data_IF_663443408646
#
_entry.id   IF_663443408646
#
_cell.length_a   1.000
_cell.length_b   1.000
_cell.length_c   1.000
_cell.angle_alpha   90.00
_cell.angle_beta   90.00
_cell.angle_gamma   90.00
#
_symmetry.space_group_name_H-M   'P 1'
#
loop_
_entity.id
_entity.type
_entity.pdbx_description
1 polymer ?
#
# COMPACT_ATOMS: atom_id res chain seq x y z
N UNK A 1 -6.46 17.11 0.78
CA UNK A 1 -5.01 17.02 1.36
C UNK A 1 -4.92 15.38 1.10
N UNK A 2 -6.51 14.72 1.43
CA UNK A 2 -6.46 13.08 1.64
C UNK A 2 -5.97 12.34 1.09
N UNK A 3 -6.27 12.65 -0.90
CA UNK A 3 -6.36 11.86 -2.20
C UNK A 3 -4.63 12.05 -2.16
N UNK A 4 -3.85 13.00 -2.15
CA UNK A 4 -2.36 12.74 -2.20
C UNK A 4 -1.75 12.21 -1.22
N UNK A 5 -2.41 12.28 -0.59
CA UNK A 5 -1.61 11.22 1.06
C UNK A 5 -1.67 9.74 0.37
N UNK A 6 -3.03 9.29 -0.24
CA UNK A 6 -3.60 7.86 -1.03
C UNK A 6 -2.62 7.35 -2.24
N UNK A 7 -2.30 8.62 -3.06
CA UNK A 7 -1.60 8.52 -4.14
C UNK A 7 0.06 8.03 -4.07
N UNK A 8 0.94 8.78 -2.67
CA UNK A 8 1.81 8.77 -2.38
C UNK A 8 1.92 7.36 -1.63
N UNK A 9 0.81 6.73 -0.73
CA UNK A 9 1.35 5.90 -0.26
C UNK A 9 1.15 4.65 -1.08
N UNK A 10 0.05 4.74 -2.33
CA UNK A 10 0.09 3.66 -3.48
C UNK A 10 1.71 3.56 -3.98
N UNK A 11 2.19 4.82 -4.23
CA UNK A 11 3.71 4.88 -5.09
C UNK A 11 4.75 4.06 -3.69
N UNK A 12 4.81 4.17 -2.54
CA UNK A 12 6.00 3.57 -2.14
C UNK A 12 5.65 1.92 -2.21
N UNK A 13 4.68 1.32 -2.75
CA UNK A 13 4.70 -0.44 -2.70
C UNK A 13 5.55 -0.86 -4.20
N UNK A 14 5.73 0.58 -5.00
CA UNK A 14 7.13 -0.05 -5.54
C UNK A 14 8.32 -0.57 -5.15
N UNK A 15 8.74 0.04 -4.52
CA UNK A 15 9.73 -0.44 -3.30
C UNK A 15 10.10 -1.91 -2.70
N UNK A 16 9.36 -2.67 -2.77
CA UNK A 16 8.79 -3.87 -2.47
C UNK A 16 8.91 -4.93 -3.67
N UNK A 17 9.24 -4.06 -4.65
CA UNK A 17 9.51 -4.86 -6.41
C UNK A 17 10.40 -5.23 -6.63
N UNK A 18 10.75 -6.29 -7.51
CA UNK A 18 12.37 -6.94 -7.74
C UNK A 18 13.72 -5.59 -8.30
N UNK A 19 12.81 -4.66 -8.79
CA UNK A 19 13.23 -3.44 -9.43
C UNK A 19 13.99 -2.62 -7.96
N UNK A 20 13.86 -3.12 -6.84
CA UNK A 20 14.22 -2.18 -5.80
C UNK A 20 14.75 -3.07 -4.54
N UNK A 21 15.12 -3.87 -5.05
CA UNK A 21 15.57 -5.23 -3.97
C UNK A 21 17.72 -5.12 -4.50
N UNK A 22 17.87 -5.02 -3.02
CA UNK A 22 19.39 -4.73 -2.97
C UNK A 22 20.46 -5.91 -4.23
N UNK A 23 21.61 -4.80 -4.27
CA UNK A 23 22.36 -5.71 -5.35
C UNK A 23 22.35 -7.18 -4.72
N UNK A 24 22.60 -8.06 -5.69
CA UNK A 24 23.06 -9.76 -5.48
C UNK A 24 21.60 -10.38 -5.24
N UNK A 25 20.61 -9.52 -4.63
CA UNK A 25 19.51 -10.38 -4.42
C UNK A 25 18.54 -11.35 -5.34
N UNK A 26 18.71 -12.45 -5.42
CA UNK A 26 18.09 -13.30 -5.91
C UNK A 26 16.17 -12.95 -6.25
N UNK A 27 15.95 -12.66 -7.21
CA UNK A 27 14.59 -12.15 -7.56
C UNK A 27 13.82 -12.73 -8.68
N UNK A 28 14.23 -13.93 -9.46
CA UNK A 28 14.05 -14.67 -10.14
C UNK A 28 12.89 -15.13 -10.15
N UNK A 29 12.30 -15.64 -8.44
CA UNK A 29 11.40 -16.65 -8.50
C UNK A 29 9.76 -16.66 -8.71
N UNK A 30 9.22 -17.22 -8.43
CA UNK A 30 7.67 -17.10 -8.24
C UNK A 30 7.51 -16.00 -7.65
N UNK A 31 7.78 -16.29 -6.20
CA UNK A 31 7.24 -15.27 -5.08
C UNK A 31 7.81 -13.84 -5.52
N UNK A 32 9.21 -12.98 -6.21
CA UNK A 32 8.76 -11.98 -6.40
C UNK A 32 8.25 -11.45 -7.52
N UNK A 33 7.87 -12.56 -8.66
CA UNK A 33 6.76 -12.61 -9.26
C UNK A 33 5.43 -12.33 -8.95
N UNK A 34 4.95 -12.72 -8.08
CA UNK A 34 3.65 -12.50 -7.46
C UNK A 34 3.77 -11.50 -6.24
N UNK A 35 4.94 -11.02 -5.59
CA UNK A 35 4.91 -10.07 -4.76
C UNK A 35 4.58 -8.86 -6.05
N UNK A 36 5.51 -8.69 -7.29
CA UNK A 36 5.67 -7.66 -7.84
C UNK A 36 3.68 -7.53 -8.33
N UNK A 37 2.85 -8.06 -8.74
CA UNK A 37 1.73 -8.27 -9.56
C UNK A 37 0.78 -7.99 -8.13
N UNK A 38 0.89 -8.31 -6.82
CA UNK A 38 0.02 -7.65 -5.85
C UNK A 38 0.17 -6.49 -5.66
N UNK A 39 1.56 -5.78 -5.54
CA UNK A 39 2.11 -4.37 -5.65
C UNK A 39 1.44 -3.36 -6.72
N UNK A 40 1.45 -3.89 -7.56
CA UNK A 40 0.60 -3.44 -8.97
C UNK A 40 -0.73 -3.11 -8.84
N UNK A 41 -1.05 -4.25 -8.43
CA UNK A 41 -2.54 -4.26 -7.87
C UNK A 41 -3.01 -3.15 -6.85
N UNK A 42 -1.77 -3.11 -5.68
CA UNK A 42 -2.13 -2.40 -4.73
C UNK A 42 -1.83 -0.86 -5.28
N UNK A 43 -0.66 -0.79 -6.03
CA UNK A 43 -1.08 1.04 -6.42
C UNK A 43 -2.77 1.54 -7.56
N UNK A 44 -2.82 0.23 -8.66
CA UNK A 44 -3.97 1.14 -8.94
C UNK A 44 -4.85 1.12 -8.16
N UNK A 45 -5.10 0.03 -7.02
CA UNK A 45 -6.51 -0.03 -6.22
C UNK A 45 -6.51 1.31 -5.49
N UNK A 46 -5.22 1.76 -5.06
CA UNK A 46 -5.12 3.19 -4.61
C UNK A 46 -5.62 4.49 -5.17
N UNK A 47 -5.06 4.34 -6.83
CA UNK A 47 -4.89 5.45 -7.44
C UNK A 47 -7.05 5.60 -7.88
N UNK A 48 -7.05 4.46 -8.17
CA UNK A 48 -8.98 4.09 -7.93
C UNK A 48 -9.02 4.50 -7.06
N UNK A 49 -8.91 4.42 -5.57
CA UNK A 49 -9.62 5.34 -4.54
C UNK A 49 -9.33 6.49 -4.44
N UNK A 50 -8.23 7.14 -4.99
CA UNK A 50 -7.82 8.28 -5.29
C UNK A 50 -8.71 9.40 -6.15
N UNK A 51 -9.00 8.39 -7.43
CA UNK A 51 -9.72 9.30 -8.24
C UNK A 51 -11.68 9.22 -8.17
N UNK A 52 -12.00 7.92 -7.31
CA UNK A 52 -12.67 8.07 -6.61
C UNK A 52 -13.30 8.90 -5.45
N UNK A 53 -12.23 9.74 -4.75
CA UNK A 53 -12.20 10.27 -3.41
C UNK A 53 -12.02 11.97 -4.60
N UNK A 54 -11.06 11.95 -5.42
CA UNK A 54 -11.51 13.71 -5.95
C UNK A 54 -13.23 13.82 -7.25
N UNK A 55 -13.57 12.22 -7.42
CA UNK A 55 -14.80 12.56 -8.26
C UNK A 55 -15.78 12.51 -7.03
N UNK A 56 -16.21 12.88 -5.94
CA UNK A 56 -16.80 12.40 -4.94
C UNK A 56 -17.49 11.26 -4.63
N UNK A 57 -16.97 10.23 -5.34
CA UNK A 57 -17.95 9.05 -5.67
C UNK A 57 -17.94 7.70 -4.05
N UNK A 58 -18.78 7.80 -3.90
CA UNK A 58 -18.82 6.71 -2.39
C UNK A 58 -18.52 5.53 -2.07
N UNK A 59 -17.69 4.99 -3.34
CA UNK A 59 -17.15 3.62 -3.07
C UNK A 59 -15.75 4.03 -2.79
N UNK A 60 -14.94 5.30 -2.87
CA UNK A 60 -13.56 5.34 -2.64
C UNK A 60 -13.11 4.71 -1.40
N UNK A 61 -13.63 4.97 -0.44
CA UNK A 61 -13.25 3.77 1.11
C UNK A 61 -13.05 2.97 0.72
N UNK A 62 -14.42 2.07 0.27
CA UNK A 62 -14.49 0.65 0.21
C UNK A 62 -12.98 0.64 -0.95
N UNK A 63 -12.87 0.74 -1.69
CA UNK A 63 -11.60 0.58 -2.79
C UNK A 63 -10.27 1.12 -2.15
N UNK A 64 -10.19 1.70 -1.14
CA UNK A 64 -8.67 2.28 0.07
C UNK A 64 -8.50 1.08 0.70
N UNK A 65 -9.94 0.73 1.35
CA UNK A 65 -10.16 -0.68 2.58
C UNK A 65 -9.55 -1.75 1.85
N UNK A 66 -9.97 -2.04 0.54
CA UNK A 66 -9.67 -3.71 -0.52
C UNK A 66 -8.21 -3.24 -0.81
N UNK A 67 -7.94 -2.18 -1.47
CA UNK A 67 -6.47 -1.97 -1.60
C UNK A 67 -5.43 -2.17 -0.50
N UNK A 68 -6.00 -1.80 1.24
CA UNK A 68 -5.04 -1.93 1.62
C UNK A 68 -5.11 -3.33 1.94
N UNK A 69 -6.22 -4.10 2.24
CA UNK A 69 -5.91 -5.84 2.39
C UNK A 69 -5.30 -6.50 1.51
N UNK A 70 -5.04 -5.65 0.39
CA UNK A 70 -4.46 -6.61 -0.82
C UNK A 70 -2.79 -6.11 -0.58
N UNK A 71 -2.92 -4.81 -0.26
CA UNK A 71 -1.44 -4.70 -0.12
C UNK A 71 -0.67 -5.39 1.48
N UNK A 72 -1.72 -6.02 2.08
CA UNK A 72 -1.38 -6.19 3.55
C UNK A 72 -0.91 -7.66 2.94
N UNK A 73 -1.54 -8.56 2.07
CA UNK A 73 -0.89 -9.78 1.37
C UNK A 73 0.39 -9.95 0.06
N UNK A 74 0.14 -8.17 0.02
CA UNK A 74 1.71 -8.21 -0.92
C UNK A 74 2.84 -8.14 0.25
N UNK A 75 2.44 -7.45 1.18
CA UNK A 75 3.52 -7.10 2.54
C UNK A 75 4.42 -8.49 2.86
N UNK A 76 3.17 -9.82 3.44
CA UNK A 76 3.85 -10.53 3.80
C UNK A 76 4.05 -11.63 2.58
N UNK A 77 3.73 -11.71 1.63
CA UNK A 77 4.52 -12.34 0.26
C UNK A 77 6.16 -11.93 0.12
N UNK A 78 5.96 -10.56 -0.10
CA UNK A 78 7.57 -9.58 -0.12
C UNK A 78 8.44 -10.24 1.17
N UNK A 79 8.00 -10.41 2.47
CA UNK A 79 8.44 -10.48 3.65
C UNK A 79 9.55 -11.56 3.39
N UNK A 80 8.52 -12.98 2.68
CA UNK A 80 8.90 -14.44 2.43
C UNK A 80 10.02 -14.20 1.18
N UNK A 81 9.94 -13.42 0.16
CA UNK A 81 10.92 -13.15 -0.75
C UNK A 81 11.78 -13.08 -0.60
N UNK A 82 11.85 -11.73 0.62
CA UNK A 82 13.14 -10.57 0.52
C UNK A 82 14.27 -11.77 1.37
N UNK A 83 13.32 -12.16 2.57
CA UNK A 83 14.32 -13.54 3.40
C UNK A 83 14.85 -14.40 2.77
N UNK A 84 14.31 -15.28 1.89
CA UNK A 84 14.77 -16.32 0.91
C UNK A 84 15.56 -15.89 -0.35
N UNK A 85 15.37 -14.52 -0.83
CA UNK A 85 16.21 -14.47 -1.73
C UNK A 85 17.69 -13.27 -1.36
N UNK A 86 17.56 -13.52 -0.04
CA UNK A 86 19.38 -12.66 0.67
C UNK A 86 18.81 -11.32 1.22
N UNK A 87 17.70 -10.64 0.65
CA UNK A 87 18.05 -9.38 0.98
C UNK A 87 18.51 -8.91 2.88
N UNK A 88 19.07 -7.82 2.96
CA UNK A 88 19.60 -7.37 4.78
C UNK A 88 18.08 -7.28 5.10
N UNK A 89 18.17 -7.89 6.60
CA UNK A 89 17.43 -8.04 7.26
C UNK A 89 16.67 -6.39 7.96
N UNK A 90 17.92 -6.03 7.86
CA UNK A 90 17.34 -4.56 8.35
C UNK A 90 16.45 -3.85 7.30
N UNK A 91 16.63 -3.96 5.56
CA UNK A 91 16.20 -3.13 4.24
C UNK A 91 14.47 -4.07 4.90
N UNK A 92 14.79 -5.53 4.86
CA UNK A 92 13.32 -5.36 4.40
C UNK A 92 12.21 -5.48 5.70
N UNK A 93 13.02 -5.62 6.91
CA UNK A 93 12.07 -5.26 7.99
C UNK A 93 11.69 -3.88 8.44
N UNK A 94 12.53 -2.97 7.28
CA UNK A 94 12.40 -1.56 7.50
C UNK A 94 11.35 -1.20 6.63
N UNK A 95 11.45 -1.82 5.42
CA UNK A 95 9.94 -1.76 4.12
C UNK A 95 8.80 -2.88 4.80
N UNK A 96 9.06 -3.25 5.44
CA UNK A 96 7.41 -3.80 6.06
C UNK A 96 7.21 -2.86 7.03
N UNK A 97 8.14 -2.65 8.22
CA UNK A 97 7.39 -1.37 9.25
C UNK A 97 6.58 -0.20 8.59
N UNK A 98 7.46 0.09 7.33
CA UNK A 98 6.78 1.23 7.03
C UNK A 98 5.43 1.25 6.55
N UNK A 99 5.35 0.06 6.13
CA UNK A 99 4.13 -0.09 5.06
C UNK A 99 2.76 -0.70 6.02
N UNK A 100 3.82 -1.50 6.71
CA UNK A 100 2.53 -1.75 8.03
C UNK A 100 2.18 -0.26 8.72
N UNK A 101 2.66 0.88 9.49
CA UNK A 101 2.63 1.56 9.55
C UNK A 101 1.47 2.60 8.86
N UNK A 102 2.06 2.67 7.55
CA UNK A 102 0.97 3.42 6.37
C UNK A 102 -0.38 3.00 6.31
N UNK A 103 -0.51 1.21 6.33
CA UNK A 103 -1.76 0.23 6.40
C UNK A 103 -2.67 0.48 7.14
N UNK A 104 -1.98 0.75 8.37
CA UNK A 104 -2.66 1.08 9.56
C UNK A 104 -3.05 2.67 9.86
N UNK A 105 -2.64 3.57 9.62
CA UNK A 105 -3.00 4.93 9.11
C UNK A 105 -4.12 4.75 8.03
N UNK A 106 -3.92 4.37 6.88
CA UNK A 106 -5.02 4.32 6.16
C UNK A 106 -6.35 3.74 7.05
N UNK A 107 -6.31 2.73 7.24
CA UNK A 107 -7.10 1.40 8.22
C UNK A 107 -7.88 2.57 9.36
N UNK A 108 -7.19 3.31 9.89
CA UNK A 108 -7.43 3.86 11.43
C UNK A 108 -8.69 5.38 10.82
N UNK A 109 -7.78 6.10 9.70
CA UNK A 109 -8.56 7.01 9.42
C UNK A 109 -10.10 6.84 8.43
N UNK A 110 -9.72 5.29 8.30
CA UNK A 110 -11.70 5.38 7.80
C UNK A 110 -12.51 4.32 8.39
N UNK A 111 -11.66 3.53 9.73
CA UNK A 111 -12.62 2.96 10.23
C UNK A 111 -12.79 3.43 12.06
N UNK A 112 -12.02 4.25 12.81
CA UNK A 112 -12.71 5.08 13.24
C UNK A 112 -13.20 6.03 13.18
N UNK A 113 -14.47 6.56 13.91
CA UNK A 113 -15.66 6.93 13.34
C UNK A 113 -15.52 8.89 13.37
N UNK A 114 -14.57 9.13 14.44
CA UNK A 114 -13.82 10.16 15.11
C UNK A 114 -13.00 10.92 13.71
N UNK A 115 -12.18 9.72 13.12
CA UNK A 115 -11.13 10.11 12.01
C UNK A 115 -12.07 10.06 10.59
N UNK A 116 -12.90 9.41 10.25
CA UNK A 116 -13.63 9.61 9.66
C UNK A 116 -14.30 10.73 9.11
N UNK A 117 -15.20 11.11 9.96
CA UNK A 117 -15.77 12.62 10.28
C UNK A 117 -15.05 13.44 9.97
N UNK A 118 -13.81 13.47 10.39
CA UNK A 118 -12.65 14.18 9.85
C UNK A 118 -12.29 14.48 8.53
N UNK A 119 -11.88 13.14 8.22
CA UNK A 119 -11.48 13.31 6.40
C UNK A 119 -12.71 13.90 5.60
N UNK A 120 -13.87 13.74 6.15
CA UNK A 120 -15.36 14.04 5.09
C UNK A 120 -15.30 15.47 5.37
N UNK A 121 -15.14 15.61 6.15
CA UNK A 121 -15.04 17.42 6.98
C UNK A 121 -14.21 18.13 5.64
N UNK A 122 -13.16 17.50 5.27
CA UNK A 122 -11.83 18.09 4.56
C UNK A 122 -12.24 17.64 3.28
N UNK A 123 -12.42 16.46 2.85
CA UNK A 123 -12.65 16.02 1.44
C UNK A 123 -13.89 16.03 0.54
N UNK A 124 -15.46 16.14 1.53
CA UNK A 124 -16.52 16.10 1.13
C UNK A 124 -17.34 17.56 1.22
N UNK A 125 -17.05 18.39 1.79
CA UNK A 125 -17.28 19.35 2.06
C UNK A 125 -17.76 20.34 0.71
N UNK A 126 -18.85 21.00 0.27
CA UNK A 126 -19.05 21.56 -0.72
C UNK A 126 -17.81 22.56 -1.43
#
# INVERSE_FOLDING_TARGET
MGGIALLLAGSTWLWLTPAFAGRGVATSGALWWVTRLLCLVTIAGFCLATYGLFARRPWWETAALTSSAIGLVALLTYAVAAARGGEPTGTWLWNAFVHVLMLAGISALLLVPALERWVDSHVMSP
#
